data_IF_007103514109
#
_entry.id   IF_007103514109
#
_cell.length_a   1.000
_cell.length_b   1.000
_cell.length_c   1.000
_cell.angle_alpha   90.00
_cell.angle_beta   90.00
_cell.angle_gamma   90.00
#
_symmetry.space_group_name_H-M   'P 1'
#
loop_
_entity.id
_entity.type
_entity.pdbx_description
1 polymer ?
#
# COMPACT_ATOMS: atom_id res chain seq x y z
N UNK A 1 1.03 -1.48 -24.50
CA UNK A 1 1.81 -0.81 -23.65
C UNK A 1 0.77 -1.65 -22.38
N UNK A 2 1.63 -2.42 -21.27
CA UNK A 2 1.16 -3.12 -20.10
C UNK A 2 0.57 -2.97 -19.37
N UNK A 3 -0.58 -3.09 -19.78
CA UNK A 3 -1.98 -2.75 -18.40
C UNK A 3 -1.72 -2.40 -17.00
N UNK A 4 -0.98 -3.76 -16.87
CA UNK A 4 -0.90 -4.28 -15.25
C UNK A 4 0.30 -3.33 -14.41
N UNK A 5 1.03 -2.65 -15.25
CA UNK A 5 1.98 -1.88 -14.31
C UNK A 5 1.93 -0.45 -14.17
N UNK A 6 0.60 -0.20 -14.86
CA UNK A 6 -0.06 0.97 -14.46
C UNK A 6 -1.53 1.29 -13.69
N UNK A 7 -1.60 -0.45 -13.34
CA UNK A 7 -2.72 -0.60 -12.06
C UNK A 7 -2.42 -0.73 -10.83
N UNK A 8 -2.54 -0.04 -10.16
CA UNK A 8 -2.55 -0.02 -8.54
C UNK A 8 -3.60 -0.72 -7.29
N UNK A 9 -4.15 -1.38 -6.44
CA UNK A 9 -5.12 -1.18 -5.50
C UNK A 9 -4.74 0.07 -4.44
N UNK A 10 -5.69 0.92 -4.81
CA UNK A 10 -6.26 1.90 -3.38
C UNK A 10 -6.43 1.56 -2.30
N UNK A 11 -5.72 1.82 -1.25
CA UNK A 11 -6.25 1.51 -0.20
C UNK A 11 -6.12 2.51 0.95
N UNK A 12 -6.60 2.62 1.93
CA UNK A 12 -6.70 3.86 3.43
C UNK A 12 -5.50 3.32 4.40
N UNK A 13 -4.83 3.90 5.23
CA UNK A 13 -4.64 3.36 6.62
C UNK A 13 -3.67 4.25 7.31
N UNK A 14 -3.70 4.57 8.32
CA UNK A 14 -3.29 5.49 9.44
C UNK A 14 -3.34 7.27 8.76
N UNK A 15 -4.16 7.76 8.34
CA UNK A 15 -4.61 9.07 7.50
C UNK A 15 -3.91 8.71 6.10
N UNK A 16 -3.83 7.94 5.86
CA UNK A 16 -3.20 7.93 4.07
C UNK A 16 -3.52 7.60 2.94
N UNK A 17 -3.85 7.03 2.03
CA UNK A 17 -4.09 6.65 0.86
C UNK A 17 -2.50 6.35 0.09
N UNK A 18 -2.42 5.05 -0.11
CA UNK A 18 -1.69 3.80 -0.48
C UNK A 18 -1.59 3.21 -1.83
N UNK A 19 -1.41 3.69 -2.87
CA UNK A 19 -0.68 2.66 -4.18
C UNK A 19 0.07 1.48 -4.02
N UNK A 20 -1.07 0.01 -3.84
CA UNK A 20 0.20 -1.25 -4.05
C UNK A 20 0.52 -1.11 -5.95
N UNK A 21 0.85 -1.77 -5.86
CA UNK A 21 1.02 -2.49 -7.58
C UNK A 21 0.14 -3.84 -7.91
N UNK A 22 -0.56 -3.04 -8.61
CA UNK A 22 -1.44 -4.82 -8.60
C UNK A 22 -1.41 -6.16 -8.68
N UNK A 23 0.47 -5.92 -9.72
CA UNK A 23 0.83 -7.19 -9.52
C UNK A 23 1.56 -8.01 -8.49
N UNK A 24 1.66 -7.33 -6.94
CA UNK A 24 2.29 -8.17 -6.14
C UNK A 24 0.63 -8.14 -5.06
N UNK A 25 -0.43 -7.88 -5.97
CA UNK A 25 -1.47 -8.55 -4.68
C UNK A 25 -2.29 -9.56 -5.27
N UNK A 26 -2.06 -10.47 -4.38
CA UNK A 26 -2.52 -11.89 -4.24
C UNK A 26 -3.75 -12.09 -3.79
N UNK A 27 -4.47 -11.22 -3.13
CA UNK A 27 -5.93 -11.26 -2.38
C UNK A 27 -6.36 -9.62 -1.56
N UNK A 28 -7.59 -9.86 -1.59
CA UNK A 28 -8.06 -8.76 -0.34
C UNK A 28 -9.43 -9.61 0.31
N UNK A 29 -9.02 -9.71 1.59
CA UNK A 29 -9.88 -10.32 2.59
C UNK A 29 -10.05 -9.88 3.35
N UNK A 30 -10.90 -10.46 4.77
CA UNK A 30 -11.59 -9.44 6.17
C UNK A 30 -10.15 -9.78 7.05
N UNK A 31 -10.22 -8.83 8.24
CA UNK A 31 -8.89 -9.15 9.02
C UNK A 31 -9.34 -9.88 9.81
N UNK A 32 -10.38 -10.23 10.32
CA UNK A 32 -10.83 -11.35 10.83
C UNK A 32 -10.94 -12.62 10.47
N UNK A 33 -10.56 -13.53 8.88
CA UNK A 33 -10.18 -14.16 7.88
C UNK A 33 -8.69 -14.64 8.21
N UNK A 34 -7.73 -13.41 8.66
CA UNK A 34 -6.11 -13.80 8.78
C UNK A 34 -5.77 -15.20 9.42
N UNK A 35 -4.58 -15.81 8.34
CA UNK A 35 -4.26 -17.02 8.86
C UNK A 35 -3.14 -16.55 10.02
N UNK A 36 -3.33 -16.60 11.02
CA UNK A 36 -2.33 -16.62 12.40
C UNK A 36 -0.60 -16.11 12.31
N UNK A 37 -0.41 -17.43 11.07
CA UNK A 37 0.79 -17.75 10.72
C UNK A 37 1.82 -16.80 9.73
N UNK A 38 0.83 -16.20 8.98
CA UNK A 38 0.98 -14.79 7.99
C UNK A 38 0.88 -13.52 8.90
N UNK A 39 2.97 -13.28 8.01
CA UNK A 39 3.47 -12.57 8.97
C UNK A 39 2.80 -11.12 8.64
N UNK A 40 2.52 -9.90 9.06
CA UNK A 40 2.06 -8.65 9.00
C UNK A 40 3.71 -7.71 8.71
N UNK A 41 3.43 -6.90 7.38
CA UNK A 41 4.13 -5.60 7.26
C UNK A 41 4.15 -5.13 7.95
N UNK A 42 5.25 -4.17 8.65
CA UNK A 42 5.68 -3.52 9.74
C UNK A 42 6.24 -2.10 8.68
N UNK A 43 5.83 -1.40 8.29
CA UNK A 43 6.24 0.18 7.72
C UNK A 43 6.66 0.54 9.21
N UNK A 44 8.07 0.80 8.96
CA UNK A 44 8.92 0.89 10.34
C UNK A 44 8.80 2.08 10.36
N UNK A 45 7.72 1.99 11.77
CA UNK A 45 7.18 3.51 12.66
C UNK A 45 6.16 3.40 12.06
N UNK A 46 5.37 2.80 11.86
CA UNK A 46 3.30 2.65 11.92
C UNK A 46 3.54 1.53 12.82
N UNK A 47 3.11 1.86 14.19
CA UNK A 47 2.96 0.13 14.87
C UNK A 47 1.38 0.22 14.47
N UNK A 48 1.38 -0.83 13.55
CA UNK A 48 -0.30 -1.09 12.79
C UNK A 48 -0.76 -1.06 14.57
N UNK A 49 -2.09 -0.09 14.92
CA UNK A 49 -2.46 -0.36 16.11
C UNK A 49 -2.55 -1.88 16.00
N UNK A 50 -2.87 -2.52 17.47
CA UNK A 50 -3.49 -3.60 17.35
C UNK A 50 -4.95 -4.24 16.65
N UNK A 51 -4.45 -5.38 16.16
CA UNK A 51 -5.77 -5.81 15.18
C UNK A 51 -7.17 -5.39 15.56
N UNK A 52 -7.39 -4.91 16.87
CA UNK A 52 -8.86 -4.60 17.63
C UNK A 52 -9.57 -3.91 17.14
N UNK A 53 -9.05 -2.28 16.47
CA UNK A 53 -9.65 -1.27 16.34
C UNK A 53 -9.20 -0.40 14.85
N UNK A 54 -9.47 -1.00 13.52
CA UNK A 54 -9.63 0.52 12.44
C UNK A 54 -9.31 -0.43 11.14
N UNK A 55 -8.83 -1.73 11.11
CA UNK A 55 -7.95 -2.05 10.09
C UNK A 55 -8.95 -3.28 9.98
N UNK A 56 -10.68 -3.31 8.94
CA UNK A 56 -11.38 -4.41 8.65
C UNK A 56 -10.97 -5.39 7.55
N UNK A 57 -9.81 -4.55 6.81
CA UNK A 57 -9.45 -5.60 5.24
C UNK A 57 -7.69 -5.86 5.70
N UNK A 58 -8.01 -7.09 5.07
CA UNK A 58 -6.28 -7.56 4.86
C UNK A 58 -5.83 -7.65 3.58
N UNK A 59 -4.69 -6.84 3.18
CA UNK A 59 -4.56 -7.11 1.46
C UNK A 59 -2.81 -7.97 1.66
N UNK A 60 -3.09 -9.34 0.64
CA UNK A 60 -2.40 -10.57 0.86
C UNK A 60 -1.76 -10.07 0.23
N UNK A 61 0.00 -9.93 0.09
CA UNK A 61 0.59 -10.01 -0.65
C UNK A 61 1.69 -10.76 -1.15
N UNK A 62 1.89 -10.97 -2.62
CA UNK A 62 3.08 -12.03 -2.82
C UNK A 62 4.34 -11.34 -3.60
N UNK A 63 4.81 -11.64 -2.88
CA UNK A 63 6.55 -11.10 -4.13
C UNK A 63 7.70 -12.09 -3.70
N UNK A 64 7.85 -12.21 -4.81
CA UNK A 64 8.91 -13.40 -5.20
C UNK A 64 8.33 -14.39 -4.04
N UNK A 65 9.11 -14.86 -3.36
CA UNK A 65 9.30 -15.55 -1.88
C UNK A 65 8.59 -15.16 -0.93
N UNK A 66 8.08 -13.98 -0.93
CA UNK A 66 7.46 -13.37 0.28
C UNK A 66 6.24 -13.21 0.01
N UNK A 67 5.72 -14.19 1.29
CA UNK A 67 4.08 -13.53 1.23
C UNK A 67 3.24 -13.04 2.74
N UNK A 68 2.98 -11.76 2.73
CA UNK A 68 2.72 -11.06 4.04
C UNK A 68 1.22 -10.41 3.77
N UNK A 69 1.12 -9.75 4.83
CA UNK A 69 -0.55 -9.11 5.10
C UNK A 69 -0.47 -7.77 5.10
N UNK A 70 -1.20 -6.72 4.60
CA UNK A 70 -1.10 -5.64 4.91
C UNK A 70 -2.25 -4.85 5.49
N UNK A 71 -2.64 -4.75 6.48
CA UNK A 71 -3.65 -4.23 7.54
C UNK A 71 -4.21 -2.96 6.88
N UNK A 72 -5.79 -2.66 6.39
CA UNK A 72 -5.95 -1.54 5.76
C UNK A 72 -7.58 -0.96 6.64
N UNK A 73 -7.04 0.69 6.55
CA UNK A 73 -8.84 1.03 6.72
C UNK A 73 -9.97 0.88 5.89
N UNK A 74 -9.45 1.26 4.61
CA UNK A 74 -10.64 0.32 3.53
C UNK A 74 -10.00 0.54 2.52
N UNK A 75 -10.54 -0.19 1.44
CA UNK A 75 -9.74 -0.46 0.07
C UNK A 75 -10.95 0.47 -0.64
N UNK A 76 -10.74 1.21 -1.61
CA UNK A 76 -11.64 1.99 -2.64
C UNK A 76 -11.75 1.20 -3.95
N UNK A 77 -10.26 0.66 -3.92
CA UNK A 77 -10.46 -0.67 -5.30
C UNK A 77 -9.46 -0.52 -6.23
N UNK A 78 -9.57 -0.48 -7.49
CA UNK A 78 -8.34 -0.38 -8.53
C UNK A 78 -8.33 0.97 -9.17
N UNK A 79 -6.92 1.45 -9.52
CA UNK A 79 -6.36 2.61 -10.04
C UNK A 79 -5.43 2.64 -10.64
N UNK A 80 -6.52 3.08 -11.85
CA UNK A 80 -4.86 3.46 -13.10
C UNK A 80 -4.13 4.78 -13.30
N UNK A 81 -2.64 4.75 -12.73
CA UNK A 81 -2.45 5.86 -12.93
C UNK A 81 -0.85 6.11 -13.62
N UNK A 82 -1.07 7.05 -14.71
CA UNK A 82 -0.30 7.31 -15.71
C UNK A 82 1.46 7.67 -15.04
N UNK A 83 1.98 7.45 -15.53
CA UNK A 83 3.54 7.61 -15.26
C UNK A 83 3.65 9.22 -14.98
N UNK A 84 3.46 10.07 -15.80
CA UNK A 84 3.43 11.78 -15.14
C UNK A 84 2.65 12.31 -14.19
N UNK A 85 2.14 10.95 -13.19
CA UNK A 85 1.31 11.59 -12.52
C UNK A 85 2.18 11.00 -11.11
N UNK A 86 2.88 10.09 -11.51
CA UNK A 86 4.26 9.76 -10.56
C UNK A 86 5.43 10.76 -10.42
N UNK A 87 5.68 11.27 -8.79
CA UNK A 87 6.38 11.92 -8.62
C UNK A 87 7.97 10.89 -7.63
N UNK A 88 8.59 11.04 -7.70
CA UNK A 88 9.70 10.28 -6.84
C UNK A 88 9.58 11.37 -5.39
N UNK A 89 10.04 10.37 -4.75
CA UNK A 89 10.23 11.07 -3.44
C UNK A 89 11.82 11.81 -3.14
N UNK A 90 12.08 12.41 -2.65
CA UNK A 90 13.06 13.12 -2.33
C UNK A 90 14.31 12.13 -1.65
N UNK A 91 15.34 11.79 -2.07
CA UNK A 91 15.96 10.64 -0.88
C UNK A 91 16.64 12.03 0.03
N UNK A 92 16.86 12.95 0.33
CA UNK A 92 16.65 13.67 1.69
C UNK A 92 15.87 13.41 2.49
N UNK A 93 14.51 12.99 1.98
CA UNK A 93 13.55 12.61 3.47
C UNK A 93 13.46 11.08 3.48
N UNK A 94 14.08 10.49 2.74
CA UNK A 94 14.25 8.70 2.99
C UNK A 94 14.71 8.30 4.06
N UNK A 95 14.31 7.63 4.60
CA UNK A 95 14.93 7.26 5.99
C UNK A 95 14.45 5.60 6.36
N UNK A 96 15.58 4.58 7.06
CA UNK A 96 15.01 3.09 7.54
C UNK A 96 13.55 2.80 7.49
N UNK A 97 12.89 4.32 8.63
CA UNK A 97 11.44 4.16 8.60
C UNK A 97 10.30 4.43 7.39
N UNK A 98 11.00 4.53 6.26
CA UNK A 98 9.70 4.84 4.81
C UNK A 98 9.97 4.67 3.57
N UNK A 99 11.36 3.46 3.70
CA UNK A 99 11.83 2.82 2.65
C UNK A 99 11.14 2.22 1.80
N UNK A 100 9.72 1.69 2.28
CA UNK A 100 8.92 1.20 1.69
C UNK A 100 8.15 2.06 0.88
N UNK A 101 8.15 3.25 0.66
CA UNK A 101 7.77 4.28 -0.46
C UNK A 101 8.65 4.23 -1.69
N UNK A 102 8.27 4.10 -2.89
CA UNK A 102 8.70 4.12 -3.84
C UNK A 102 8.38 5.72 -4.01
N UNK A 103 7.32 6.48 -4.46
CA UNK A 103 6.79 7.62 -4.97
C UNK A 103 5.68 7.98 -4.45
N UNK A 104 5.26 8.90 -4.83
CA UNK A 104 3.80 9.80 -4.67
C UNK A 104 3.16 10.04 -5.81
N UNK A 105 1.99 9.41 -5.99
CA UNK A 105 1.13 10.14 -6.94
C UNK A 105 -0.44 10.77 -7.00
N UNK A 106 -0.50 11.27 -7.78
CA UNK A 106 -2.08 12.49 -7.51
C UNK A 106 -2.47 11.98 -7.96
N UNK A 107 -3.86 11.90 -6.99
CA UNK A 107 -4.92 11.11 -7.53
C UNK A 107 -6.23 12.36 -7.80
N UNK A 108 -6.88 12.19 -8.95
CA UNK A 108 -7.86 12.71 -9.22
C UNK A 108 -9.02 12.77 -8.23
N UNK A 109 -9.18 14.00 -6.94
CA UNK A 109 -10.28 13.92 -6.56
C UNK A 109 -11.66 14.64 -7.20
N UNK A 110 -12.55 13.93 -6.56
CA UNK A 110 -14.06 14.64 -7.04
C UNK A 110 -14.49 16.19 -7.18
N UNK A 111 -13.58 16.50 -6.53
CA UNK A 111 -13.73 18.10 -6.65
C UNK A 111 -12.72 18.75 -7.54
N UNK A 112 -12.33 18.18 -8.67
CA UNK A 112 -11.06 18.52 -9.62
C UNK A 112 -10.16 18.40 -9.07
N UNK A 113 -9.90 18.69 -7.48
CA UNK A 113 -8.54 18.83 -7.24
C UNK A 113 -7.69 17.49 -6.97
N UNK A 114 -6.55 17.49 -6.71
CA UNK A 114 -5.80 16.23 -6.51
C UNK A 114 -5.07 16.03 -5.43
N UNK A 115 -5.56 14.76 -4.73
CA UNK A 115 -5.33 14.17 -3.32
C UNK A 115 -3.95 13.24 -3.30
N UNK A 116 -3.16 13.43 -2.90
CA UNK A 116 -1.51 12.38 -2.77
C UNK A 116 -1.91 11.15 -2.53
N UNK A 117 -1.87 9.95 -3.06
CA UNK A 117 -0.98 8.92 -2.41
C UNK A 117 0.26 8.08 -2.64
N UNK A 118 0.77 7.84 -1.35
CA UNK A 118 1.97 6.99 -1.48
C UNK A 118 2.21 5.64 -2.36
N UNK A 119 3.06 5.67 -3.20
CA UNK A 119 3.23 3.95 -4.32
C UNK A 119 4.05 3.38 -3.05
N UNK A 120 4.23 2.08 -3.08
CA UNK A 120 4.61 1.04 -2.08
C UNK A 120 5.59 0.13 -2.88
N UNK A 121 6.81 0.19 -2.36
CA UNK A 121 7.52 -1.12 -2.93
C UNK A 121 7.43 -2.36 -1.95
N UNK A 122 6.66 -2.92 -2.37
CA UNK A 122 6.83 -4.20 -1.43
C UNK A 122 7.54 -5.00 -1.38
N UNK A 123 9.17 -4.75 -2.37
CA UNK A 123 10.14 -5.31 -1.91
C UNK A 123 11.49 -4.96 -0.83
N UNK A 124 10.68 -3.58 -0.07
CA UNK A 124 11.45 -2.96 0.23
C UNK A 124 10.64 -2.58 2.06
N UNK A 125 9.50 -3.41 2.01
CA UNK A 125 8.88 -3.74 3.27
C UNK A 125 9.66 -4.86 4.04
N UNK A 126 9.81 -4.24 5.41
CA UNK A 126 10.27 -5.08 6.83
C UNK A 126 8.88 -6.15 7.09
N UNK A 127 8.93 -7.48 7.70
CA UNK A 127 8.34 -7.91 8.35
C UNK A 127 8.50 -8.42 9.72
N UNK A 128 7.74 -8.40 10.30
CA UNK A 128 7.44 -8.48 11.95
C UNK A 128 6.94 -10.16 12.13
#
# INVERSE_FOLDING_TARGET
MDRLRDSYLLFYLAGFSFLLPLQWVERVSAMSERDPELPLAVGGGMEFPPVETGQPYLIIVRCRDLRFGIGAESVAGLAEIGEERIHGIPEGVMSSHNRYLKAMALLEGEDGGYDPAFVLDPLAMGLE
#
